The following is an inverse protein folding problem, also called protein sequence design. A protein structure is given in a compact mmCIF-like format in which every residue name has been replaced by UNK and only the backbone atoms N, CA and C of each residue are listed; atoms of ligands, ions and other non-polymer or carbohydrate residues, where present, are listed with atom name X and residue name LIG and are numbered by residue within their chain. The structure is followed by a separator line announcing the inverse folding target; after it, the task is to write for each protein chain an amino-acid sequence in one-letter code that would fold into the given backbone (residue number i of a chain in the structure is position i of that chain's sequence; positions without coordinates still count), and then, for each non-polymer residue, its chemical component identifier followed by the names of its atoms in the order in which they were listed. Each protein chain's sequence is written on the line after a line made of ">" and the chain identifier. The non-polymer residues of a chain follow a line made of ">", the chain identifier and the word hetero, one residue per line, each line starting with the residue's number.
data_IF_100825452346
#
_entry.id   IF_100825452346
#
_cell.length_a   1.000
_cell.length_b   1.000
_cell.length_c   1.000
_cell.angle_alpha   90.00
_cell.angle_beta   90.00
_cell.angle_gamma   90.00
#
_symmetry.space_group_name_H-M   'P 1'
#
loop_
_entity.id
_entity.type
_entity.pdbx_description
1 polymer ?
#
# COMPACT_ATOMS: atom_id res chain seq x y z
N UNK A 1 7.19 -5.41 0.26
CA UNK A 1 7.22 -6.01 -0.90
C UNK A 1 6.20 -5.77 -1.93
N UNK A 2 6.62 -6.22 -3.33
CA UNK A 2 6.64 -5.44 -4.31
C UNK A 2 5.28 -6.33 -5.46
N UNK A 3 4.49 -6.62 -4.85
CA UNK A 3 3.26 -7.85 -5.55
C UNK A 3 2.62 -7.03 -6.01
N UNK A 4 2.13 -5.45 -5.45
CA UNK A 4 0.78 -4.78 -6.20
C UNK A 4 1.55 -3.47 -7.33
N UNK A 5 2.93 -4.05 -7.44
CA UNK A 5 3.28 -3.01 -8.61
C UNK A 5 2.80 -3.02 -10.15
N UNK A 6 2.28 -4.52 -10.42
CA UNK A 6 1.67 -5.14 -11.37
C UNK A 6 3.06 -4.95 -12.74
N UNK A 7 4.18 -5.12 -11.99
CA UNK A 7 5.38 -5.18 -12.86
C UNK A 7 5.27 -6.44 -13.34
N UNK A 8 5.00 -7.81 -12.67
CA UNK A 8 5.09 -8.75 -13.07
C UNK A 8 3.69 -10.07 -12.71
N UNK A 9 3.25 -11.14 -13.60
CA UNK A 9 2.16 -11.58 -12.61
C UNK A 9 2.40 -12.45 -10.84
N UNK A 10 1.67 -12.42 -10.68
CA UNK A 10 2.26 -13.21 -9.32
C UNK A 10 0.97 -13.87 -8.87
N UNK A 11 1.06 -15.08 -7.92
CA UNK A 11 0.48 -16.31 -7.79
C UNK A 11 -0.27 -16.06 -6.88
N UNK A 12 -1.14 -16.88 -6.18
CA UNK A 12 -1.69 -16.62 -4.89
C UNK A 12 -0.75 -17.07 -3.93
N UNK A 13 0.17 -17.82 -3.90
CA UNK A 13 0.85 -17.81 -2.84
C UNK A 13 1.88 -16.63 -2.50
N UNK A 14 2.39 -15.59 -3.42
CA UNK A 14 2.77 -14.34 -3.09
C UNK A 14 1.65 -13.13 -2.09
N UNK A 15 0.17 -13.73 -2.45
CA UNK A 15 -0.70 -13.22 -1.58
C UNK A 15 -0.63 -14.12 -0.23
N UNK A 16 -0.50 -15.33 -0.16
CA UNK A 16 -0.90 -15.78 1.12
C UNK A 16 0.66 -15.61 1.88
N UNK A 17 1.73 -15.20 1.63
CA UNK A 17 3.20 -15.41 1.94
C UNK A 17 2.69 -13.73 2.59
N UNK A 18 2.17 -12.38 1.44
CA UNK A 18 1.82 -11.76 2.31
C UNK A 18 1.15 -11.46 3.34
N UNK A 19 -0.12 -12.03 3.50
CA UNK A 19 -0.81 -12.08 4.50
C UNK A 19 -0.53 -12.68 5.90
N UNK A 20 0.88 -13.51 5.85
CA UNK A 20 1.47 -14.39 6.76
C UNK A 20 2.15 -13.14 7.51
N UNK A 21 3.51 -12.35 6.21
CA UNK A 21 3.95 -11.84 6.88
C UNK A 21 3.34 -10.23 7.43
N UNK A 22 1.97 -10.09 7.21
CA UNK A 22 1.47 -8.64 8.12
C UNK A 22 0.30 -9.75 8.73
N UNK A 23 0.62 -10.69 9.29
CA UNK A 23 0.04 -11.22 10.18
C UNK A 23 -1.70 -11.28 10.51
N UNK A 24 -2.06 -10.92 9.12
CA UNK A 24 -3.47 -10.51 8.61
C UNK A 24 -4.25 -11.60 8.46
N UNK A 25 -3.92 -12.70 8.57
CA UNK A 25 -4.58 -14.16 8.27
C UNK A 25 -5.83 -14.19 9.15
N UNK A 26 -5.95 -13.66 10.32
CA UNK A 26 -6.88 -13.73 11.24
C UNK A 26 -7.78 -12.46 10.89
N UNK A 27 -7.66 -11.58 9.78
CA UNK A 27 -8.94 -10.26 9.55
C UNK A 27 -9.17 -10.71 8.37
N UNK A 28 -8.69 -11.81 7.57
CA UNK A 28 -9.17 -11.89 6.42
C UNK A 28 -9.39 -13.15 5.93
N UNK A 29 -10.33 -13.58 5.15
CA UNK A 29 -10.57 -14.65 4.52
C UNK A 29 -9.97 -15.46 3.63
N UNK A 30 -9.06 -16.40 3.86
CA UNK A 30 -8.24 -17.17 2.86
C UNK A 30 -9.03 -17.23 1.89
N UNK A 31 -10.23 -18.40 1.88
CA UNK A 31 -10.88 -19.31 1.00
C UNK A 31 -11.24 -18.14 0.34
N UNK A 32 -12.23 -16.90 0.86
CA UNK A 32 -12.89 -15.64 0.26
C UNK A 32 -11.49 -15.06 -0.80
N UNK A 33 -10.96 -15.15 -0.86
CA UNK A 33 -9.59 -14.31 -0.90
C UNK A 33 -8.67 -15.01 -2.20
N UNK A 34 -9.04 -16.31 -1.96
CA UNK A 34 -8.47 -17.20 -3.47
C UNK A 34 -9.55 -16.77 -4.32
N UNK A 35 -10.77 -17.04 -3.88
CA UNK A 35 -11.75 -17.06 -4.97
C UNK A 35 -11.88 -15.51 -5.53
N UNK A 36 -11.52 -14.30 -5.21
CA UNK A 36 -11.70 -12.92 -5.07
C UNK A 36 -10.21 -12.80 -6.48
N UNK A 37 -9.05 -14.03 -6.10
CA UNK A 37 -7.61 -13.88 -6.50
C UNK A 37 -8.35 -14.70 -8.37
N UNK A 38 -8.59 -15.55 -7.76
CA UNK A 38 -8.97 -16.37 -8.89
C UNK A 38 -10.29 -15.60 -10.07
N UNK A 39 -11.20 -14.62 -9.82
CA UNK A 39 -12.03 -13.94 -10.88
C UNK A 39 -11.57 -13.02 -11.33
N UNK A 40 -10.31 -12.60 -10.88
CA UNK A 40 -9.09 -10.99 -11.09
C UNK A 40 -8.28 -11.32 -12.03
N UNK A 41 -7.60 -12.62 -11.74
CA UNK A 41 -6.35 -13.29 -12.48
C UNK A 41 -5.99 -12.72 -13.73
N UNK A 42 -7.49 -13.12 -14.79
CA UNK A 42 -7.43 -13.09 -16.11
C UNK A 42 -7.30 -11.37 -16.66
N UNK A 43 -8.03 -10.60 -15.92
CA UNK A 43 -7.75 -8.83 -16.09
C UNK A 43 -6.46 -8.16 -15.58
N UNK A 44 -6.47 -8.95 -14.78
CA UNK A 44 -4.31 -8.56 -14.06
C UNK A 44 -3.51 -9.15 -14.84
N UNK A 45 -3.63 -10.05 -15.24
CA UNK A 45 -2.73 -10.65 -16.71
C UNK A 45 -2.81 -9.97 -17.60
N UNK A 46 -4.05 -9.26 -18.48
CA UNK A 46 -3.88 -8.49 -19.25
C UNK A 46 -4.20 -7.43 -19.27
N UNK A 47 -3.77 -6.81 -17.70
CA UNK A 47 -3.31 -5.15 -17.67
C UNK A 47 -1.44 -5.44 -17.06
N UNK A 48 -1.28 -6.62 -17.13
CA UNK A 48 0.47 -6.17 -17.18
C UNK A 48 1.08 -6.47 -18.12
N UNK A 49 0.20 -7.07 -19.19
CA UNK A 49 0.60 -7.47 -20.78
C UNK A 49 0.58 -6.03 -21.15
N UNK A 50 -0.49 -5.15 -20.82
CA UNK A 50 -0.70 -4.00 -21.90
C UNK A 50 -0.12 -2.61 -21.26
N UNK A 51 0.55 -2.96 -20.01
CA UNK A 51 1.70 -2.32 -19.20
C UNK A 51 3.18 -2.03 -19.88
N UNK A 52 3.43 -3.40 -20.20
CA UNK A 52 4.37 -3.87 -20.82
C UNK A 52 4.92 -3.24 -21.91
N UNK A 53 3.51 -3.53 -23.06
CA UNK A 53 3.35 -3.34 -24.41
C UNK A 53 3.61 -1.54 -24.68
N UNK A 54 2.91 -0.43 -23.99
CA UNK A 54 2.94 0.83 -24.07
C UNK A 54 4.25 1.20 -23.70
N UNK A 55 4.73 2.03 -24.89
CA UNK A 55 6.19 2.33 -24.45
C UNK A 55 6.09 3.44 -24.25
N UNK A 56 4.93 4.19 -24.44
CA UNK A 56 4.62 5.60 -24.43
C UNK A 56 4.39 6.34 -23.08
N UNK A 57 5.26 7.44 -22.88
CA UNK A 57 5.12 7.46 -21.43
C UNK A 57 3.83 8.93 -21.25
N UNK A 58 3.23 9.29 -22.21
CA UNK A 58 2.40 10.28 -21.94
C UNK A 58 0.94 10.32 -21.71
N UNK A 59 0.52 8.94 -21.30
CA UNK A 59 -0.96 8.58 -20.42
C UNK A 59 -1.19 7.48 -19.95
N UNK A 60 -0.03 6.94 -19.28
CA UNK A 60 0.01 5.51 -18.29
C UNK A 60 -0.83 5.91 -17.10
N UNK A 61 -1.44 5.37 -16.90
CA UNK A 61 -2.12 5.71 -15.11
C UNK A 61 -1.21 5.06 -14.63
N UNK A 62 -1.53 5.71 -13.18
CA UNK A 62 -0.49 5.11 -12.27
C UNK A 62 -0.87 4.03 -11.79
N UNK A 63 -0.11 3.05 -10.89
CA UNK A 63 -0.59 1.95 -10.10
C UNK A 63 -1.73 2.00 -9.05
N UNK A 64 -1.67 3.35 -8.65
CA UNK A 64 -2.97 3.29 -7.48
C UNK A 64 -4.27 3.67 -8.49
N UNK A 65 -4.34 4.55 -9.45
CA UNK A 65 -5.03 4.82 -10.25
C UNK A 65 -6.17 3.31 -10.82
N UNK A 66 -5.18 2.37 -11.66
CA UNK A 66 -5.72 1.33 -11.62
C UNK A 66 -6.06 0.44 -10.93
N UNK A 67 -5.35 0.70 -9.65
CA UNK A 67 -6.12 0.09 -8.46
C UNK A 67 -7.37 0.15 -7.88
N UNK A 68 -7.48 1.66 -8.02
CA UNK A 68 -8.42 2.27 -7.47
C UNK A 68 -9.78 2.04 -8.66
N UNK A 69 -9.53 1.97 -9.95
CA UNK A 69 -10.66 1.35 -10.96
C UNK A 69 -11.09 0.25 -10.45
N UNK A 70 -10.28 -0.60 -10.36
CA UNK A 70 -10.77 -2.40 -10.50
C UNK A 70 -11.29 -2.56 -9.07
N UNK A 71 -11.04 -2.26 -8.11
CA UNK A 71 -11.92 -1.65 -6.56
C UNK A 71 -13.30 -1.38 -6.76
N UNK A 72 -13.52 0.17 -7.86
CA UNK A 72 -14.54 0.28 -8.04
C UNK A 72 -15.46 -0.64 -8.87
N UNK A 73 -15.17 -1.08 -9.55
CA UNK A 73 -15.93 -2.40 -10.31
C UNK A 73 -15.89 -3.81 -9.42
N UNK A 74 -14.90 -4.24 -9.29
CA UNK A 74 -15.21 -5.22 -8.86
C UNK A 74 -14.77 -5.24 -7.16
N UNK A 75 -15.90 -6.73 -6.95
CA UNK A 75 -16.53 -6.76 -5.80
C UNK A 75 -15.34 -7.55 -4.75
N UNK A 76 -14.25 -6.76 -4.53
CA UNK A 76 -12.66 -7.78 -3.68
C UNK A 76 -12.57 -7.20 -2.18
N UNK A 77 -13.56 -7.13 -2.03
CA UNK A 77 -13.27 -6.33 -0.20
C UNK A 77 -12.26 -7.18 0.60
N UNK A 78 -11.44 -8.42 0.48
CA UNK A 78 -10.49 -9.03 1.09
C UNK A 78 -8.98 -8.46 0.29
N UNK A 79 -8.91 -8.56 -0.98
CA UNK A 79 -8.02 -7.47 -1.56
C UNK A 79 -8.01 -6.58 -1.45
N UNK A 80 -8.78 -5.52 -1.47
CA UNK A 80 -8.59 -4.13 -1.20
C UNK A 80 -8.14 -3.81 0.35
N UNK A 81 -9.05 -5.04 1.63
CA UNK A 81 -7.83 -4.46 2.38
C UNK A 81 -6.66 -5.01 2.87
N UNK A 82 -6.59 -6.47 2.61
CA UNK A 82 -4.49 -6.38 1.63
C UNK A 82 -3.83 -5.35 1.09
N UNK A 83 -4.63 -4.52 0.18
CA UNK A 83 -3.80 -3.34 -0.70
C UNK A 83 -3.83 -1.88 0.36
N UNK A 84 -5.08 -1.83 0.81
CA UNK A 84 -4.91 -0.69 1.45
C UNK A 84 -3.86 -0.87 3.29
N UNK A 85 -3.97 -2.18 3.53
CA UNK A 85 -3.25 -1.90 4.48
C UNK A 85 -1.47 -1.78 4.26
N UNK A 86 -1.22 -2.22 2.98
CA UNK A 86 0.26 -2.29 2.30
C UNK A 86 0.40 -1.03 2.11
N UNK A 87 -0.69 0.11 1.75
CA UNK A 87 -0.27 1.33 1.06
C UNK A 87 -0.42 2.29 2.49
N UNK A 88 -1.16 2.20 3.29
CA UNK A 88 -1.39 3.02 5.01
C UNK A 88 0.07 2.66 5.69
N UNK A 89 0.69 1.63 5.29
CA UNK A 89 2.25 1.47 6.07
C UNK A 89 3.16 1.94 5.46
N UNK A 90 3.62 3.59 5.96
CA UNK A 90 4.87 4.03 5.37
C UNK A 90 5.86 2.95 4.76
N UNK A 91 5.81 2.85 4.07
CA UNK A 91 7.73 2.15 3.27
C UNK A 91 8.92 2.49 4.16
N UNK A 92 9.18 3.90 4.32
CA UNK A 92 9.94 4.47 5.52
C UNK A 92 9.88 5.06 6.59
N UNK A 93 10.83 4.79 7.30
CA UNK A 93 10.09 6.17 8.76
C UNK A 93 10.58 7.33 8.28
N UNK A 94 11.07 7.46 6.97
CA UNK A 94 11.46 9.44 6.73
C UNK A 94 10.32 9.88 6.53
N UNK A 95 9.13 9.79 6.75
CA UNK A 95 8.15 10.69 7.08
C UNK A 95 7.67 11.32 8.49
N UNK A 96 7.88 9.71 9.64
CA UNK A 96 8.17 9.92 10.70
C UNK A 96 9.35 10.74 10.98
N UNK A 97 10.28 10.91 10.79
CA UNK A 97 11.78 11.36 11.21
C UNK A 97 11.88 12.64 10.47
N UNK A 98 11.37 12.87 9.32
CA UNK A 98 10.70 14.64 8.68
C UNK A 98 9.85 15.22 9.76
N UNK A 99 8.70 14.69 10.82
CA UNK A 99 8.20 15.40 11.62
C UNK A 99 9.22 15.49 12.53
N UNK A 100 9.73 14.62 13.36
CA UNK A 100 10.75 14.38 14.20
C UNK A 100 11.89 15.68 14.39
N UNK A 101 12.19 15.95 12.60
CA UNK A 101 13.07 16.81 12.77
C UNK A 101 12.56 18.26 12.70
N UNK A 102 11.44 18.45 12.05
CA UNK A 102 10.99 19.60 12.41
C UNK A 102 10.82 19.76 13.64
N UNK A 103 9.94 19.04 14.70
CA UNK A 103 9.97 19.01 16.08
C UNK A 103 11.07 19.40 16.54
N UNK A 104 12.73 18.82 16.39
CA UNK A 104 13.62 18.91 16.73
C UNK A 104 14.02 20.03 16.28
N UNK A 105 14.00 20.54 15.13
CA UNK A 105 14.50 22.15 14.80
C UNK A 105 13.17 23.43 15.66
N UNK A 106 12.21 22.76 16.09
CA UNK A 106 11.79 23.47 16.81
C UNK A 106 11.96 23.86 18.41
N UNK A 107 12.60 22.72 18.76
CA UNK A 107 12.77 22.36 20.08
C UNK A 107 14.41 22.70 20.29
N UNK A 108 15.10 22.80 19.32
CA UNK A 108 16.87 23.43 19.29
C UNK A 108 17.23 24.25 18.77
N UNK A 109 16.02 24.72 18.54
CA UNK A 109 16.43 26.68 18.16
C UNK A 109 16.17 27.24 19.71
N UNK A 110 17.53 27.70 20.07
CA UNK A 110 18.37 28.28 20.90
C UNK A 110 17.54 29.67 21.75
N UNK A 111 16.39 29.99 21.28
CA UNK A 111 15.74 31.29 21.47
C UNK A 111 14.14 31.48 22.05
N UNK A 112 13.85 30.52 22.88
CA UNK A 112 12.34 30.07 23.28
C UNK A 112 12.55 29.00 23.88
N UNK A 113 13.16 28.84 25.31
CA UNK A 113 12.37 27.70 25.81
C UNK A 113 11.48 27.74 26.62
N UNK A 114 10.09 26.94 26.11
CA UNK A 114 9.09 26.69 26.84
C UNK A 114 9.32 25.68 27.57
N UNK A 115 9.35 25.65 29.14
CA UNK A 115 9.76 24.81 30.03
C UNK A 115 8.70 24.04 30.34
N UNK A 116 8.69 22.78 30.08
CA UNK A 116 8.49 21.41 30.18
C UNK A 116 6.66 21.13 31.01
N UNK A 117 6.80 22.40 31.52
CA UNK A 117 6.44 22.86 33.50
C UNK A 117 4.66 22.82 33.01
N UNK A 118 4.13 23.27 31.42
CA UNK A 118 2.67 23.77 31.49
C UNK A 118 2.28 22.49 30.43
N UNK A 119 2.81 21.36 30.03
CA UNK A 119 2.43 20.30 29.49
C UNK A 119 0.86 19.78 29.54
N UNK A 120 1.09 19.95 30.94
CA UNK A 120 -0.14 18.58 31.44
C UNK A 120 -0.98 19.87 32.83
N UNK A 121 -2.07 20.58 32.57
CA UNK A 121 -3.31 20.50 33.48
C UNK A 121 -4.21 20.67 32.20
#
# INVERSE_FOLDING_TARGET
>A
MRIFALENTFIYKDLSMCCEKLSLTKLIDMDKLYNEFCSIKETLDKIIEERKQTHSSNEKKTIYETWHELFRHLNIPNLLKIFQFIVSNPCSNAAAERAFSLCGNAWTDSRNRLSVEHLNT
#
